data_IF_255405069779
#
_entry.id   IF_255405069779
#
_cell.length_a   1.000
_cell.length_b   1.000
_cell.length_c   1.000
_cell.angle_alpha   90.00
_cell.angle_beta   90.00
_cell.angle_gamma   90.00
#
_symmetry.space_group_name_H-M   'P 1'
#
loop_
_entity.id
_entity.type
_entity.pdbx_description
1 polymer ?
#
# COMPACT_ATOMS: atom_id res chain seq x y z
N UNK A 1 -1.39 3.92 28.79
CA UNK A 1 -1.02 4.80 27.01
C UNK A 1 -1.64 3.79 26.48
N UNK A 2 -1.44 2.54 26.02
CA UNK A 2 -1.62 1.73 25.06
C UNK A 2 -3.73 1.56 25.10
N UNK A 3 -4.15 1.88 25.96
CA UNK A 3 -5.54 1.70 26.33
C UNK A 3 -6.27 2.93 25.82
N UNK A 4 -5.93 3.86 25.20
CA UNK A 4 -6.41 5.04 24.57
C UNK A 4 -6.02 4.87 22.77
N UNK A 5 -5.58 3.79 22.78
CA UNK A 5 -5.30 3.95 21.12
C UNK A 5 -6.71 3.13 20.27
N UNK A 6 -6.57 3.86 19.50
CA UNK A 6 -7.89 2.87 18.86
C UNK A 6 -7.55 1.20 18.06
N UNK A 7 -8.06 0.55 17.74
CA UNK A 7 -7.46 -0.84 17.04
C UNK A 7 -6.29 -0.73 16.64
N UNK A 8 -6.55 0.06 14.89
CA UNK A 8 -5.08 -0.20 14.04
C UNK A 8 -4.10 0.95 14.85
N UNK A 9 -4.28 1.26 15.61
CA UNK A 9 -3.07 2.04 16.04
C UNK A 9 -2.89 0.72 17.53
N UNK A 10 -3.05 0.41 17.77
CA UNK A 10 -3.08 -0.98 18.90
C UNK A 10 -2.42 -1.86 18.28
N UNK A 11 -3.05 -2.22 17.19
CA UNK A 11 -2.42 -3.58 16.28
C UNK A 11 -0.76 -3.20 15.87
N UNK A 12 -0.86 -1.65 15.28
CA UNK A 12 0.47 -1.60 14.81
C UNK A 12 1.65 -1.23 16.36
N UNK A 13 1.39 -0.95 17.38
CA UNK A 13 2.02 -0.41 18.40
C UNK A 13 2.52 -1.88 19.07
N UNK A 14 1.45 -2.85 19.36
CA UNK A 14 1.81 -4.38 19.55
C UNK A 14 2.84 -5.40 18.62
N UNK A 15 2.76 -5.14 17.04
CA UNK A 15 3.40 -5.46 16.22
C UNK A 15 4.93 -5.10 16.24
N UNK A 16 4.72 -3.50 16.52
CA UNK A 16 5.97 -3.14 16.71
C UNK A 16 6.64 -2.99 17.90
N UNK A 17 6.21 -3.63 19.34
CA UNK A 17 7.01 -3.77 20.84
C UNK A 17 7.50 -5.01 20.07
N UNK A 18 7.40 -5.94 19.53
CA UNK A 18 8.51 -6.93 19.21
C UNK A 18 9.38 -6.94 18.59
N UNK A 19 10.70 -7.17 19.37
CA UNK A 19 12.16 -7.05 19.14
C UNK A 19 12.65 -8.20 19.06
N UNK A 20 13.86 -9.13 18.66
CA UNK A 20 14.75 -10.16 18.12
C UNK A 20 15.68 -10.06 19.52
N UNK A 21 15.49 -10.86 20.46
CA UNK A 21 16.18 -11.37 21.28
C UNK A 21 17.96 -11.34 21.27
N UNK A 22 18.15 -11.47 19.80
CA UNK A 22 19.32 -11.53 19.60
C UNK A 22 19.89 -10.16 19.29
N UNK A 23 19.28 -9.11 18.66
CA UNK A 23 19.41 -7.51 18.26
C UNK A 23 18.28 -6.52 18.64
N UNK A 24 18.41 -6.46 20.11
CA UNK A 24 17.59 -5.30 20.54
C UNK A 24 17.57 -4.21 20.87
N UNK A 25 18.76 -4.31 19.76
CA UNK A 25 19.00 -2.28 19.25
C UNK A 25 18.83 -1.79 17.56
N UNK A 26 18.04 -3.02 16.98
CA UNK A 26 17.50 -3.02 15.49
C UNK A 26 16.54 -1.54 15.69
N UNK A 27 16.38 -0.99 15.05
CA UNK A 27 15.23 -0.33 14.49
C UNK A 27 14.28 -0.85 13.58
N UNK A 28 14.10 -1.73 13.53
CA UNK A 28 13.80 -3.22 12.36
C UNK A 28 12.42 -3.42 13.06
N UNK A 29 11.39 -3.14 12.67
CA UNK A 29 10.34 -4.11 13.36
C UNK A 29 9.19 -4.68 12.34
N UNK A 30 8.32 -4.82 12.73
CA UNK A 30 7.23 -6.29 11.94
C UNK A 30 6.25 -5.09 11.29
N UNK A 31 6.10 -5.22 10.44
CA UNK A 31 4.47 -4.66 10.05
C UNK A 31 3.15 -5.47 10.43
N UNK A 32 2.37 -4.90 10.11
CA UNK A 32 0.87 -5.97 10.57
C UNK A 32 -0.39 -5.94 9.37
N UNK A 33 -0.89 -6.56 9.21
CA UNK A 33 -2.37 -6.62 9.18
C UNK A 33 -3.24 -6.47 10.08
N UNK A 34 -4.33 -5.59 9.97
CA UNK A 34 -5.61 -5.83 10.84
C UNK A 34 -6.59 -6.20 10.17
N UNK A 35 -7.45 -7.28 10.70
CA UNK A 35 -8.70 -7.41 10.02
C UNK A 35 -9.75 -6.62 10.59
N UNK A 36 -10.48 -5.51 10.20
CA UNK A 36 -11.48 -5.10 10.64
C UNK A 36 -12.86 -5.72 10.79
N UNK A 37 -13.24 -6.49 10.38
CA UNK A 37 -14.14 -7.78 10.65
C UNK A 37 -14.22 -8.68 11.30
N UNK A 38 -12.93 -8.97 11.28
CA UNK A 38 -12.70 -10.35 12.74
C UNK A 38 -11.92 -9.66 13.87
N UNK A 39 -11.66 -8.27 13.93
CA UNK A 39 -11.06 -7.74 14.91
C UNK A 39 -9.57 -8.53 15.37
N UNK A 40 -9.18 -8.82 14.27
CA UNK A 40 -7.95 -9.69 14.67
C UNK A 40 -6.41 -9.05 13.84
N UNK A 41 -5.19 -8.85 14.79
CA UNK A 41 -4.18 -8.53 14.22
C UNK A 41 -3.31 -9.84 13.99
N UNK A 42 -2.64 -9.24 13.03
CA UNK A 42 -2.13 -10.27 12.13
C UNK A 42 -0.44 -9.30 11.62
N UNK A 43 0.51 -10.32 12.78
CA UNK A 43 2.40 -9.38 12.59
C UNK A 43 2.58 -10.37 11.60
N UNK A 44 3.24 -9.62 10.41
CA UNK A 44 3.79 -10.45 9.44
C UNK A 44 5.10 -10.11 9.26
N UNK A 45 4.76 -11.22 9.40
CA UNK A 45 7.05 -12.45 9.26
C UNK A 45 7.74 -11.83 8.44
N UNK A 46 7.16 -11.75 7.07
CA UNK A 46 7.54 -11.40 6.11
C UNK A 46 7.17 -9.61 5.83
N UNK A 47 8.23 -9.17 5.57
CA UNK A 47 8.29 -7.25 4.79
C UNK A 47 7.95 -7.02 3.48
N UNK A 48 8.85 -7.99 2.40
CA UNK A 48 8.30 -7.88 1.26
C UNK A 48 6.93 -7.85 0.88
N UNK A 49 6.27 -6.84 -0.50
CA UNK A 49 5.39 -6.79 -0.89
C UNK A 49 5.24 -7.31 -2.22
N UNK A 50 6.03 -7.28 -3.15
CA UNK A 50 6.31 -7.91 -4.01
C UNK A 50 7.62 -8.32 -4.15
N UNK A 51 7.49 -10.16 -5.76
CA UNK A 51 8.04 -10.57 -6.22
C UNK A 51 7.58 -11.47 -7.54
N UNK A 52 7.62 -10.37 -8.42
CA UNK A 52 7.29 -10.62 -9.66
C UNK A 52 7.88 -10.81 -10.65
N UNK A 53 9.24 -11.15 -10.43
CA UNK A 53 10.37 -11.18 -11.30
C UNK A 53 9.89 -12.42 -12.62
N UNK A 54 9.99 -11.70 -13.92
CA UNK A 54 9.59 -12.59 -15.06
C UNK A 54 10.46 -13.76 -15.07
N UNK A 55 11.01 -14.20 -15.01
CA UNK A 55 12.08 -15.32 -14.98
C UNK A 55 11.41 -16.10 -14.10
N UNK A 56 11.12 -15.87 -12.89
CA UNK A 56 10.23 -16.65 -11.83
C UNK A 56 8.65 -16.67 -11.53
N UNK A 57 8.06 -15.53 -12.49
CA UNK A 57 6.94 -15.69 -12.16
C UNK A 57 6.14 -15.86 -13.99
N UNK A 58 6.71 -16.39 -14.42
CA UNK A 58 6.31 -16.51 -15.96
C UNK A 58 4.88 -17.33 -15.68
N UNK A 59 3.61 -17.29 -16.65
CA UNK A 59 2.57 -18.00 -16.70
C UNK A 59 3.45 -19.49 -16.86
N UNK A 60 4.28 -19.36 -18.14
CA UNK A 60 4.84 -20.69 -19.29
C UNK A 60 5.68 -21.68 -17.94
N UNK A 61 5.87 -21.42 -16.80
CA UNK A 61 6.71 -22.10 -16.05
C UNK A 61 6.44 -23.60 -15.71
N UNK A 62 7.15 -24.31 -17.08
CA UNK A 62 7.78 -26.20 -16.62
C UNK A 62 8.03 -26.06 -15.42
N UNK A 63 8.47 -24.68 -14.93
CA UNK A 63 10.06 -24.76 -13.75
C UNK A 63 9.15 -25.09 -12.05
N UNK A 64 9.00 -26.88 -12.48
CA UNK A 64 8.68 -26.95 -10.84
C UNK A 64 9.41 -26.57 -9.32
N UNK A 65 10.57 -25.51 -9.94
CA UNK A 65 10.83 -24.27 -8.94
C UNK A 65 10.61 -23.22 -8.48
N UNK A 66 9.31 -22.91 -9.66
CA UNK A 66 8.85 -21.43 -9.37
C UNK A 66 8.67 -21.18 -7.94
N UNK A 67 9.24 -19.79 -7.04
CA UNK A 67 8.76 -19.31 -6.38
C UNK A 67 7.51 -18.97 -5.75
N UNK A 68 7.11 -18.87 -4.76
CA UNK A 68 6.26 -17.64 -4.32
C UNK A 68 6.13 -16.65 -4.80
N UNK A 69 4.97 -16.30 -6.18
CA UNK A 69 5.06 -15.11 -6.68
C UNK A 69 3.73 -14.36 -5.81
N UNK A 70 3.84 -12.95 -5.39
CA UNK A 70 3.24 -12.18 -4.83
C UNK A 70 3.31 -10.79 -5.18
N UNK A 71 2.28 -10.04 -5.45
CA UNK A 71 2.27 -8.71 -5.38
C UNK A 71 1.13 -7.70 -4.37
N UNK A 72 1.02 -6.85 -3.96
CA UNK A 72 -0.04 -5.98 -3.36
C UNK A 72 -1.27 -5.60 -4.76
N UNK A 73 -1.96 -6.21 -3.78
CA UNK A 73 -3.78 -5.59 -4.16
C UNK A 73 -4.50 -5.11 -3.63
N UNK A 74 -5.63 -4.56 -3.84
CA UNK A 74 -7.18 -4.38 -3.67
C UNK A 74 -8.18 -4.70 -3.93
N UNK A 75 -8.43 -6.38 -3.42
CA UNK A 75 -9.47 -6.73 -4.31
C UNK A 75 -11.00 -7.07 -3.30
N UNK A 76 -11.93 -7.89 -3.17
CA UNK A 76 -12.69 -7.90 -2.67
C UNK A 76 -12.47 -8.42 -1.07
N UNK A 77 -11.61 -9.67 -1.13
CA UNK A 77 -11.21 -10.37 -0.01
C UNK A 77 -10.43 -9.51 0.94
N UNK A 78 -9.79 -8.37 0.34
CA UNK A 78 -8.74 -7.94 1.45
C UNK A 78 -9.61 -6.49 1.95
N UNK A 79 -10.67 -6.07 1.54
CA UNK A 79 -11.53 -4.72 1.86
C UNK A 79 -11.75 -3.99 3.43
N UNK A 80 -11.70 -5.62 4.17
CA UNK A 80 -11.90 -5.25 5.98
C UNK A 80 -10.35 -5.08 6.50
N UNK A 81 -9.55 -5.37 5.18
CA UNK A 81 -7.52 -5.81 5.84
C UNK A 81 -7.15 -3.97 5.78
N UNK A 82 -6.50 -3.77 6.62
CA UNK A 82 -5.91 -2.87 7.15
C UNK A 82 -4.09 -2.95 6.79
N UNK A 83 -3.45 -2.66 6.01
CA UNK A 83 -2.09 -3.09 6.13
C UNK A 83 -1.14 -1.74 7.07
N UNK A 84 -0.46 -2.11 7.47
CA UNK A 84 0.12 -1.39 8.91
C UNK A 84 1.69 -1.70 8.91
N UNK A 85 2.36 -0.38 8.30
CA UNK A 85 4.10 -0.02 8.82
C UNK A 85 4.25 0.33 10.21
N UNK A 86 5.37 0.04 10.61
CA UNK A 86 5.71 0.32 12.17
C UNK A 86 5.76 1.75 12.50
N UNK A 87 5.08 2.21 11.27
CA UNK A 87 5.27 4.33 11.55
C UNK A 87 4.30 4.80 11.46
N UNK A 88 2.79 4.03 11.21
CA UNK A 88 1.21 4.17 11.31
C UNK A 88 1.09 5.29 12.08
N UNK A 89 0.60 6.51 12.11
CA UNK A 89 0.61 7.92 13.66
C UNK A 89 -0.36 6.93 14.60
N UNK A 90 -0.67 7.35 15.62
CA UNK A 90 -1.82 6.88 16.40
C UNK A 90 -2.97 7.63 16.06
N UNK A 91 -2.90 9.38 16.01
CA UNK A 91 -3.63 9.72 14.98
C UNK A 91 -4.43 9.71 13.78
N UNK A 92 -4.05 8.64 13.20
CA UNK A 92 -4.17 8.85 12.02
C UNK A 92 -5.71 8.80 11.54
N UNK A 93 -6.72 8.77 12.31
CA UNK A 93 -8.29 8.86 11.89
C UNK A 93 -8.02 10.76 11.46
N UNK A 94 -7.26 11.21 12.03
CA UNK A 94 -7.48 12.75 12.14
C UNK A 94 -6.17 13.03 10.75
N UNK A 95 -5.46 12.27 10.29
CA UNK A 95 -4.33 12.73 9.66
C UNK A 95 -4.13 12.10 8.56
N UNK A 96 -5.02 10.86 8.04
CA UNK A 96 -4.36 9.96 7.27
C UNK A 96 -5.79 9.60 6.65
N UNK A 97 -6.22 9.59 5.11
CA UNK A 97 -7.32 9.26 4.28
C UNK A 97 -8.17 7.62 4.98
N UNK A 98 -9.45 8.01 5.02
CA UNK A 98 -9.62 6.38 5.04
C UNK A 98 -11.27 6.48 4.07
N UNK A 99 -12.40 7.09 4.43
CA UNK A 99 -13.66 6.91 3.58
C UNK A 99 -13.16 7.85 2.67
N UNK A 100 -13.64 7.63 0.72
CA UNK A 100 -13.57 8.11 0.03
C UNK A 100 -14.45 9.17 -0.06
N UNK A 101 -14.60 10.85 -0.56
CA UNK A 101 -15.61 12.00 -0.30
C UNK A 101 -16.00 12.13 -1.65
N UNK A 102 -17.61 11.23 -1.18
CA UNK A 102 -18.80 11.61 -2.09
C UNK A 102 -19.29 12.93 -2.46
N UNK A 103 -19.73 13.17 -3.67
CA UNK A 103 -20.51 14.21 -3.91
C UNK A 103 -19.06 15.57 -4.13
N UNK A 104 -17.71 14.72 -4.41
CA UNK A 104 -16.86 15.78 -4.17
C UNK A 104 -15.68 15.44 -5.08
N UNK A 105 -14.82 16.48 -5.65
CA UNK A 105 -13.82 16.09 -6.57
C UNK A 105 -12.58 16.83 -5.99
N UNK A 106 -11.24 16.55 -5.84
CA UNK A 106 -9.92 17.06 -5.89
C UNK A 106 -10.13 18.57 -6.72
N UNK A 107 -9.83 19.53 -6.32
CA UNK A 107 -8.94 20.51 -7.07
C UNK A 107 -8.00 21.17 -6.67
N UNK A 108 -7.29 21.95 -7.18
CA UNK A 108 -6.58 23.29 -6.62
C UNK A 108 -7.17 24.63 -6.83
N UNK A 109 -6.95 25.18 -5.39
CA UNK A 109 -7.17 26.62 -5.23
C UNK A 109 -6.07 27.33 -5.83
N UNK A 110 -6.62 28.03 -6.58
CA UNK A 110 -5.86 29.35 -7.47
C UNK A 110 -6.73 30.23 -7.61
N UNK A 111 -6.20 31.63 -6.64
CA UNK A 111 -6.55 32.77 -7.12
C UNK A 111 -8.23 32.93 -6.70
N UNK A 112 -8.26 32.48 -5.06
CA UNK A 112 -9.62 32.31 -4.51
C UNK A 112 -10.74 31.79 -4.86
N UNK A 113 -10.45 30.40 -6.02
CA UNK A 113 -11.28 29.43 -6.32
C UNK A 113 -10.35 28.21 -6.19
N UNK A 114 -11.35 27.43 -6.19
CA UNK A 114 -11.43 25.60 -6.56
C UNK A 114 -11.30 24.95 -7.95
N UNK A 115 -10.35 24.99 -9.01
CA UNK A 115 -10.23 24.86 -9.81
C UNK A 115 -9.69 23.42 -10.39
N UNK A 116 -10.21 22.97 -11.30
CA UNK A 116 -9.92 21.26 -11.71
C UNK A 116 -8.43 21.15 -11.70
N UNK A 117 -8.33 19.85 -11.36
CA UNK A 117 -6.74 19.53 -11.64
C UNK A 117 -6.11 19.41 -13.23
N UNK A 118 -4.83 20.31 -13.72
CA UNK A 118 -4.44 20.52 -14.69
C UNK A 118 -4.41 19.42 -15.52
N UNK A 119 -3.73 18.41 -14.91
CA UNK A 119 -2.98 17.65 -15.72
C UNK A 119 -3.27 16.07 -14.91
N UNK A 120 -4.10 15.48 -15.88
CA UNK A 120 -4.94 13.75 -14.88
C UNK A 120 -4.45 12.82 -15.93
N UNK A 121 -4.89 11.83 -15.43
CA UNK A 121 -4.89 10.77 -16.84
C UNK A 121 -5.95 9.59 -16.62
N UNK A 122 -6.70 9.83 -17.70
CA UNK A 122 -8.18 9.11 -17.53
C UNK A 122 -7.90 7.61 -17.95
N UNK A 123 -8.84 7.05 -17.04
CA UNK A 123 -8.33 5.56 -17.22
C UNK A 123 -10.40 5.09 -17.10
N UNK A 124 -10.86 4.54 -17.92
CA UNK A 124 -12.31 3.42 -17.47
C UNK A 124 -11.97 3.00 -16.28
N UNK A 125 -13.28 2.85 -15.60
CA UNK A 125 -13.26 2.62 -14.22
C UNK A 125 -14.42 2.24 -13.94
N UNK A 126 -15.40 1.07 -13.67
CA UNK A 126 -16.65 0.58 -13.81
C UNK A 126 -17.50 1.21 -12.67
N UNK A 127 -16.63 1.37 -11.60
CA UNK A 127 -17.10 1.53 -10.27
C UNK A 127 -16.15 2.00 -9.19
N UNK A 128 -16.17 2.72 -8.16
CA UNK A 128 -15.48 3.32 -7.07
C UNK A 128 -14.48 2.22 -6.67
N UNK A 129 -14.39 0.79 -6.72
CA UNK A 129 -13.43 0.03 -6.22
C UNK A 129 -12.55 -0.25 -7.31
N UNK A 130 -12.89 0.05 -8.70
CA UNK A 130 -11.71 -0.46 -9.89
C UNK A 130 -11.43 0.51 -10.14
N UNK A 131 -11.61 2.13 -9.80
CA UNK A 131 -11.01 3.53 -9.72
C UNK A 131 -9.68 3.40 -8.61
N UNK A 132 -10.53 3.59 -6.92
CA UNK A 132 -9.91 2.71 -5.94
C UNK A 132 -8.23 1.70 -6.51
N UNK A 133 -8.47 1.10 -7.06
CA UNK A 133 -7.78 -0.28 -7.30
C UNK A 133 -6.32 0.68 -8.70
N UNK A 134 -7.33 1.48 -9.15
CA UNK A 134 -6.13 1.72 -10.43
C UNK A 134 -5.29 2.52 -9.99
N UNK A 135 -5.58 3.61 -8.99
CA UNK A 135 -4.88 4.34 -7.98
C UNK A 135 -3.69 3.73 -7.11
N UNK A 136 -4.32 3.12 -6.49
CA UNK A 136 -3.39 1.98 -5.92
C UNK A 136 -2.10 1.61 -6.49
N UNK A 137 -2.57 1.26 -7.82
CA UNK A 137 -1.33 0.59 -8.52
C UNK A 137 -0.60 1.50 -9.42
N UNK A 138 -0.98 2.75 -9.40
CA UNK A 138 -0.14 3.90 -9.85
C UNK A 138 0.38 4.43 -8.60
N UNK A 139 0.16 4.60 -7.56
CA UNK A 139 0.55 4.99 -6.35
C UNK A 139 2.49 5.42 -6.18
N UNK A 140 2.31 6.02 -5.09
CA UNK A 140 3.99 5.94 -4.70
C UNK A 140 4.65 4.33 -4.33
N UNK A 141 5.88 4.17 -4.95
CA UNK A 141 6.53 2.55 -5.01
C UNK A 141 7.10 2.70 -4.58
N UNK A 142 7.88 2.07 -3.30
CA UNK A 142 9.35 1.95 -2.99
C UNK A 142 9.98 0.68 -3.27
N UNK A 143 9.29 -0.22 -4.36
CA UNK A 143 10.15 -1.37 -5.05
C UNK A 143 11.02 -0.49 -6.49
N UNK A 144 11.80 -1.81 -6.27
CA UNK A 144 12.70 -1.16 -7.75
C UNK A 144 11.82 -1.72 -8.93
N UNK A 145 12.01 -1.18 -9.94
CA UNK A 145 11.77 -1.68 -11.36
C UNK A 145 12.46 -2.13 -12.32
N UNK A 146 13.72 -2.90 -11.80
CA UNK A 146 14.67 -3.92 -12.23
C UNK A 146 14.79 -4.97 -11.26
N UNK A 147 14.04 -6.48 -11.70
CA UNK A 147 14.62 -7.35 -10.52
C UNK A 147 15.83 -7.90 -10.86
N UNK A 148 16.82 -8.32 -10.02
CA UNK A 148 18.20 -8.57 -10.11
C UNK A 148 18.07 -9.87 -10.59
N UNK A 149 19.27 -10.23 -11.51
CA UNK A 149 19.15 -11.79 -12.01
C UNK A 149 19.89 -12.92 -10.95
N UNK A 150 20.47 -11.91 -10.02
CA UNK A 150 21.58 -13.43 -9.36
C UNK A 150 20.43 -14.39 -8.22
N UNK A 151 20.73 -15.68 -8.74
CA UNK A 151 20.24 -16.99 -7.99
C UNK A 151 20.46 -16.85 -6.53
N UNK A 152 20.95 -16.12 -5.82
CA UNK A 152 21.75 -16.68 -4.58
C UNK A 152 20.34 -16.65 -3.29
N UNK A 153 19.26 -15.47 -3.97
CA UNK A 153 18.68 -15.24 -2.54
C UNK A 153 17.52 -16.97 -2.49
N UNK A 154 16.97 -17.44 -3.64
CA UNK A 154 16.09 -18.70 -3.58
C UNK A 154 16.83 -19.67 -2.60
N UNK A 155 17.86 -20.08 -2.45
CA UNK A 155 18.15 -21.26 -1.83
C UNK A 155 18.59 -20.74 -0.43
N UNK A 156 18.55 -19.14 -0.03
CA UNK A 156 18.26 -18.69 1.35
C UNK A 156 16.98 -18.76 1.57
N UNK A 157 16.20 -18.36 0.80
CA UNK A 157 14.18 -18.61 1.06
C UNK A 157 13.90 -20.31 1.60
N UNK A 158 14.25 -21.02 0.56
CA UNK A 158 13.54 -22.77 0.93
C UNK A 158 14.53 -23.01 1.93
N UNK A 159 15.82 -22.72 2.45
CA UNK A 159 16.74 -23.34 3.41
C UNK A 159 16.43 -22.38 4.81
N UNK A 160 16.04 -21.41 4.84
CA UNK A 160 15.42 -20.18 5.54
C UNK A 160 14.46 -20.82 6.29
N UNK A 161 13.06 -20.96 5.41
CA UNK A 161 12.12 -21.84 5.77
C UNK A 161 12.21 -22.92 6.81
N UNK A 162 13.35 -23.70 6.01
CA UNK A 162 13.24 -25.13 6.25
C UNK A 162 14.07 -25.10 7.74
N UNK A 163 15.14 -24.66 7.96
CA UNK A 163 15.75 -24.13 9.43
C UNK A 163 14.78 -23.21 10.19
N UNK A 164 13.93 -23.29 10.64
CA UNK A 164 13.16 -21.78 10.63
C UNK A 164 14.46 -20.51 10.88
N UNK A 165 15.41 -20.72 10.15
CA UNK A 165 16.52 -19.76 10.43
C UNK A 165 15.87 -17.94 10.16
N UNK A 166 15.53 -17.42 11.07
CA UNK A 166 15.16 -16.38 10.92
C UNK A 166 15.61 -15.15 10.23
N UNK A 167 16.82 -14.75 10.44
CA UNK A 167 17.46 -13.74 9.18
C UNK A 167 17.73 -14.26 7.98
N UNK A 168 17.42 -15.20 7.70
CA UNK A 168 17.64 -15.89 6.12
C UNK A 168 16.65 -15.31 5.50
N UNK A 169 15.28 -15.93 6.47
CA UNK A 169 13.84 -15.82 5.21
C UNK A 169 13.55 -14.03 5.38
N UNK A 170 13.86 -13.06 6.47
CA UNK A 170 13.81 -11.90 6.36
C UNK A 170 14.55 -11.19 5.06
N UNK A 171 15.88 -11.83 5.27
CA UNK A 171 16.92 -11.12 3.89
C UNK A 171 16.60 -11.42 2.85
N UNK A 172 15.97 -12.72 2.81
CA UNK A 172 15.93 -13.55 1.22
C UNK A 172 15.14 -12.67 0.43
N UNK A 173 13.64 -11.90 0.94
CA UNK A 173 12.53 -11.08 0.20
C UNK A 173 13.11 -9.57 0.21
N UNK A 174 14.15 -8.93 0.74
CA UNK A 174 14.78 -8.14 0.58
C UNK A 174 15.15 -7.55 -0.36
N UNK A 175 15.17 -6.83 -1.37
CA UNK A 175 16.14 -6.28 -2.70
C UNK A 175 17.56 -6.16 -1.79
N UNK A 176 18.53 -6.82 -2.74
CA UNK A 176 19.97 -6.44 -2.53
C UNK A 176 20.18 -5.05 -2.66
N UNK A 177 20.83 -4.21 -1.66
CA UNK A 177 21.04 -2.98 -2.24
C UNK A 177 20.02 -2.10 -1.73
N UNK A 178 18.74 -2.50 -0.98
CA UNK A 178 17.69 -1.42 -0.56
C UNK A 178 18.24 -0.78 0.54
N UNK A 179 19.22 -0.89 1.37
CA UNK A 179 19.96 -0.28 2.47
C UNK A 179 20.74 0.77 1.79
N UNK A 180 21.26 1.01 0.81
CA UNK A 180 22.14 1.93 -0.45
C UNK A 180 21.77 2.60 -0.66
N UNK A 181 20.49 2.29 -1.54
CA UNK A 181 20.20 3.42 -2.57
C UNK A 181 18.67 4.34 -1.84
N UNK A 182 19.03 5.41 -1.61
CA UNK A 182 18.05 6.27 -1.59
C UNK A 182 17.41 6.67 -2.85
N UNK A 183 17.61 6.27 -4.08
CA UNK A 183 17.37 5.96 -5.53
C UNK A 183 15.93 5.47 -5.82
N UNK A 184 15.28 4.33 -4.60
CA UNK A 184 14.36 3.80 -4.61
C UNK A 184 12.82 4.13 -3.91
N UNK A 185 13.40 5.20 -3.15
CA UNK A 185 12.65 5.54 -2.17
C UNK A 185 11.80 6.44 -2.32
N UNK A 186 10.11 6.18 -2.81
CA UNK A 186 9.16 7.56 -3.39
C UNK A 186 9.34 8.62 -2.75
N UNK A 187 9.54 8.91 -1.18
CA UNK A 187 9.41 9.70 -0.22
C UNK A 187 7.28 9.84 -0.49
N UNK A 188 6.35 9.14 -0.85
CA UNK A 188 4.92 9.31 -1.11
C UNK A 188 4.91 9.62 -2.45
N UNK A 189 5.71 10.25 -3.36
CA UNK A 189 5.47 10.84 -4.89
C UNK A 189 4.76 9.73 -4.97
N UNK A 190 3.49 9.68 -6.01
CA UNK A 190 3.25 9.19 -7.48
C UNK A 190 1.55 9.61 -7.78
N UNK A 191 0.96 8.79 -8.17
CA UNK A 191 -0.32 8.93 -8.51
C UNK A 191 -1.36 8.57 -7.63
N UNK A 192 -1.07 9.01 -6.08
CA UNK A 192 -1.69 9.09 -5.13
C UNK A 192 -3.49 9.62 -4.62
N UNK A 193 -3.78 10.08 -5.86
CA UNK A 193 -5.21 10.69 -6.02
C UNK A 193 -5.85 10.32 -6.95
N UNK A 194 -7.36 10.34 -7.08
CA UNK A 194 -8.11 9.84 -8.27
C UNK A 194 -9.54 10.68 -8.08
N UNK A 195 -10.12 11.35 -9.07
CA UNK A 195 -11.79 11.53 -9.50
C UNK A 195 -12.60 11.04 -10.10
N UNK A 196 -13.20 10.07 -8.80
CA UNK A 196 -13.59 9.12 -9.96
C UNK A 196 -15.32 9.33 -10.65
N UNK A 197 -15.22 9.35 -11.77
CA UNK A 197 -17.30 9.77 -12.19
C UNK A 197 -17.91 8.74 -12.65
N UNK A 198 -18.66 8.77 -12.03
CA UNK A 198 -19.84 7.89 -11.53
C UNK A 198 -20.46 7.90 -12.47
N UNK A 199 -20.72 8.58 -13.39
CA UNK A 199 -21.85 8.94 -14.38
C UNK A 199 -21.51 8.52 -15.87
N UNK A 200 -19.74 8.76 -16.03
CA UNK A 200 -19.17 8.39 -16.64
C UNK A 200 -18.48 7.21 -17.17
N UNK A 201 -18.15 6.48 -16.14
CA UNK A 201 -17.27 5.61 -15.84
C UNK A 201 -16.25 5.98 -15.96
N UNK A 202 -14.95 6.76 -15.19
CA UNK A 202 -14.10 6.97 -15.86
C UNK A 202 -13.35 7.62 -14.61
N UNK A 203 -11.74 6.99 -14.20
CA UNK A 203 -11.35 7.42 -13.55
C UNK A 203 -9.71 8.34 -13.17
N UNK A 204 -10.31 9.33 -12.84
CA UNK A 204 -9.10 10.56 -13.95
C UNK A 204 -8.14 11.09 -12.38
N UNK A 205 -6.38 10.29 -12.61
CA UNK A 205 -5.75 9.90 -11.60
C UNK A 205 -4.65 10.87 -11.69
N UNK A 206 -4.01 11.23 -10.39
CA UNK A 206 -2.84 12.75 -10.50
C UNK A 206 -1.97 12.48 -9.72
N UNK A 207 -1.29 13.43 -9.77
CA UNK A 207 0.17 13.13 -8.63
C UNK A 207 0.23 14.43 -8.58
N UNK A 208 -0.21 15.54 -8.34
CA UNK A 208 -0.11 16.45 -7.54
C UNK A 208 -1.12 16.35 -6.98
N UNK A 209 -0.69 16.95 -5.25
CA UNK A 209 -1.11 17.13 -4.56
C UNK A 209 -2.77 18.26 -4.16
N UNK A 210 -3.76 17.72 -3.90
CA UNK A 210 -5.09 18.67 -4.20
C UNK A 210 -5.01 19.20 -2.90
N UNK A 211 -5.34 20.57 -3.07
CA UNK A 211 -5.62 21.99 -2.08
C UNK A 211 -7.31 22.11 -1.91
N UNK A 212 -7.78 21.77 -2.41
CA UNK A 212 -9.18 22.00 -2.18
C UNK A 212 -10.53 20.68 -2.55
N UNK A 213 -11.41 21.28 -2.58
CA UNK A 213 -12.62 20.06 -2.85
C UNK A 213 -14.10 21.13 -4.33
N UNK A 214 -14.66 20.71 -5.31
CA UNK A 214 -15.38 21.00 -5.68
C UNK A 214 -16.36 19.99 -5.25
N UNK A 215 -17.72 20.83 -4.77
CA UNK A 215 -18.91 20.30 -4.55
C UNK A 215 -19.29 19.33 -6.14
N UNK A 216 -19.58 18.46 -6.74
CA UNK A 216 -19.77 17.28 -7.59
C UNK A 216 -20.43 16.33 -7.25
N UNK A 217 -22.01 16.37 -7.66
CA UNK A 217 -22.67 14.80 -7.27
C UNK A 217 -22.20 13.46 -8.02
N UNK A 218 -21.73 14.16 -9.28
CA UNK A 218 -21.49 12.69 -10.40
C UNK A 218 -20.02 11.93 -9.48
N UNK A 219 -18.91 13.01 -9.06
CA UNK A 219 -17.63 12.60 -8.52
C UNK A 219 -17.72 12.23 -7.33
N UNK A 220 -16.80 11.15 -7.21
CA UNK A 220 -16.14 10.63 -5.58
C UNK A 220 -14.85 10.84 -5.97
N UNK A 221 -13.83 11.03 -4.42
CA UNK A 221 -12.52 11.88 -4.73
C UNK A 221 -12.37 10.61 -3.78
N UNK A 222 -10.78 9.76 -4.37
CA UNK A 222 -10.31 8.92 -3.66
C UNK A 222 -9.13 8.77 -3.80
N UNK A 223 -8.20 7.65 -2.76
CA UNK A 223 -6.40 8.35 -2.58
C UNK A 223 -6.52 6.48 -2.47
N UNK A 224 -5.30 6.27 -3.10
CA UNK A 224 -4.43 4.65 -2.98
C UNK A 224 -4.15 4.49 -1.15
N UNK A 225 -4.65 5.34 -0.23
CA UNK A 225 -5.03 4.98 1.16
C UNK A 225 -6.53 4.65 1.69
N UNK A 226 -7.40 5.54 0.71
CA UNK A 226 -8.78 5.48 1.16
C UNK A 226 -9.15 3.98 1.00
N UNK A 227 -10.30 3.22 1.68
CA UNK A 227 -10.94 2.22 2.08
C UNK A 227 -11.61 2.21 0.05
N UNK A 228 -11.28 0.80 -0.32
CA UNK A 228 -11.98 0.66 -1.38
C UNK A 228 -13.46 0.96 -1.79
N UNK A 229 -14.63 1.63 -0.74
CA UNK A 229 -15.84 1.56 -1.00
C UNK A 229 -16.13 2.44 0.12
N UNK A 230 -16.27 2.24 1.27
CA UNK A 230 -16.73 3.21 2.31
C UNK A 230 -16.60 4.72 1.95
N UNK A 231 -17.75 5.68 1.79
CA UNK A 231 -18.22 6.75 1.30
C UNK A 231 -18.06 7.27 2.68
N UNK A 232 -17.71 8.98 3.09
CA UNK A 232 -18.35 9.68 3.32
C UNK A 232 -19.92 10.83 2.82
N UNK A 233 -21.02 10.95 2.81
CA UNK A 233 -21.69 11.55 2.21
C UNK A 233 -21.06 13.25 2.46
N UNK A 234 -20.89 13.78 3.34
CA UNK A 234 -20.68 14.98 3.86
C UNK A 234 -18.96 15.18 4.33
#
# INVERSE_FOLDING_TARGET
EMMKLNDIALCRTHAASFVMAGDQNSSYRHPAVYDEKEKTCHMMYLSAQENMGPRYCSPDAQNRDAVFCFKPDKNVDFENLVYLSKNVRNDWDKKCPRKNLGNAKFGLWVDGNCEEIPYVKEVEAKDLRECNRIVFGASASDQPTQYEEEMTGYQKIQQGFRQNNREMIKSAFLPVGAFNSDNFKSKGRGFNWANFDSVKKKCYIFNTKPTCLINDINFIATTALSHPQEVDPE
#
